data_IF_912472856902
#
_entry.id   IF_912472856902
#
_cell.length_a   1.000
_cell.length_b   1.000
_cell.length_c   1.000
_cell.angle_alpha   90.00
_cell.angle_beta   90.00
_cell.angle_gamma   90.00
#
_symmetry.space_group_name_H-M   'P 1'
#
loop_
_entity.id
_entity.type
_entity.pdbx_description
1 polymer ?
#
# COMPACT_ATOMS: atom_id res chain seq x y z
N UNK A 1 -17.46 -27.20 -8.00
CA UNK A 1 -15.78 -26.80 -8.55
C UNK A 1 -15.69 -25.34 -7.98
N UNK A 2 -16.52 -24.87 -8.58
CA UNK A 2 -16.67 -23.01 -8.69
C UNK A 2 -16.49 -22.55 -7.02
N UNK A 3 -17.58 -23.29 -6.43
CA UNK A 3 -17.62 -22.94 -5.31
C UNK A 3 -16.20 -23.08 -4.16
N UNK A 4 -15.33 -23.69 -4.35
CA UNK A 4 -14.07 -23.96 -3.55
C UNK A 4 -12.76 -22.55 -3.98
N UNK A 5 -12.99 -22.49 -5.39
CA UNK A 5 -12.35 -21.62 -6.11
C UNK A 5 -12.84 -20.01 -5.92
N UNK A 6 -14.08 -20.13 -5.33
CA UNK A 6 -14.35 -18.52 -5.28
C UNK A 6 -14.39 -18.26 -3.78
N UNK A 7 -14.35 -19.83 -3.26
CA UNK A 7 -13.74 -19.59 -1.51
C UNK A 7 -12.71 -18.56 -1.13
N UNK A 8 -11.47 -19.44 -2.16
CA UNK A 8 -10.20 -19.15 -2.09
C UNK A 8 -10.09 -17.85 -2.50
N UNK A 9 -10.49 -17.22 -3.36
CA UNK A 9 -10.72 -15.52 -4.17
C UNK A 9 -11.27 -14.79 -2.84
N UNK A 10 -12.06 -15.24 -2.25
CA UNK A 10 -12.88 -14.33 -0.70
C UNK A 10 -11.97 -14.34 0.50
N UNK A 11 -11.06 -15.19 0.39
CA UNK A 11 -10.08 -15.49 1.50
C UNK A 11 -8.64 -14.68 0.79
N UNK A 12 -8.75 -13.85 -0.40
CA UNK A 12 -7.39 -13.12 -0.58
C UNK A 12 -8.10 -12.09 -0.59
N UNK A 13 -9.40 -11.48 -0.84
CA UNK A 13 -9.79 -10.39 -0.85
C UNK A 13 -9.91 -10.03 0.78
N UNK A 14 -10.17 -10.97 1.60
CA UNK A 14 -9.85 -10.79 3.17
C UNK A 14 -8.58 -10.33 3.48
N UNK A 15 -7.59 -10.85 3.50
CA UNK A 15 -6.57 -10.66 3.53
C UNK A 15 -5.66 -9.55 2.87
N UNK A 16 -5.82 -8.76 1.94
CA UNK A 16 -5.54 -7.92 1.85
C UNK A 16 -6.59 -6.71 1.86
N UNK A 17 -7.48 -6.76 2.64
CA UNK A 17 -8.46 -5.92 3.57
C UNK A 17 -7.97 -5.60 4.84
N UNK A 18 -7.45 -6.49 5.10
CA UNK A 18 -6.62 -6.76 6.72
C UNK A 18 -5.41 -6.51 6.47
N UNK A 19 -4.89 -5.66 5.25
CA UNK A 19 -3.26 -5.50 5.01
C UNK A 19 -2.26 -6.35 5.63
N UNK A 20 -2.85 -7.85 4.89
CA UNK A 20 -1.81 -9.14 5.60
C UNK A 20 -1.29 -9.50 4.17
N UNK A 21 0.25 -8.88 3.58
CA UNK A 21 0.42 -9.31 2.14
C UNK A 21 0.75 -10.43 1.81
N UNK A 22 1.46 -10.87 3.09
CA UNK A 22 2.30 -12.32 2.92
C UNK A 22 1.02 -13.46 2.92
N UNK A 23 -0.31 -13.40 3.74
CA UNK A 23 -1.08 -14.38 3.73
C UNK A 23 -2.18 -14.11 2.50
N UNK A 24 -2.24 -13.16 1.69
CA UNK A 24 -2.60 -12.94 0.78
C UNK A 24 -1.94 -13.72 -0.62
N UNK A 25 -0.15 -13.46 -0.60
CA UNK A 25 0.19 -14.20 -1.52
C UNK A 25 0.16 -15.78 -1.64
N UNK A 26 -0.10 -16.48 -0.50
CA UNK A 26 0.11 -17.31 0.15
C UNK A 26 -1.36 -18.36 -0.17
N UNK A 27 -2.49 -17.61 -0.44
CA UNK A 27 -3.40 -18.08 -0.66
C UNK A 27 -3.50 -17.84 -2.08
N UNK A 28 -3.44 -16.54 -2.94
CA UNK A 28 -2.70 -16.95 -4.03
C UNK A 28 -2.10 -17.97 -4.87
N UNK A 29 -1.09 -18.42 -4.30
CA UNK A 29 -0.54 -19.64 -4.62
C UNK A 29 -1.33 -21.15 -4.13
N UNK A 30 -2.12 -20.90 -3.43
CA UNK A 30 -3.26 -22.40 -3.17
C UNK A 30 -4.10 -22.09 -4.08
N UNK A 31 -4.64 -21.23 -4.76
CA UNK A 31 -5.63 -20.78 -5.43
C UNK A 31 -5.48 -21.50 -6.80
N UNK A 32 -3.89 -21.31 -7.45
CA UNK A 32 -2.93 -21.04 -8.66
C UNK A 32 -3.23 -22.72 -8.42
N UNK A 33 -2.32 -23.50 -7.50
CA UNK A 33 -2.11 -24.58 -6.87
C UNK A 33 -3.57 -25.78 -7.47
N UNK A 34 -4.58 -25.26 -7.20
CA UNK A 34 -5.88 -25.74 -7.11
C UNK A 34 -6.63 -25.80 -8.35
N UNK A 35 -6.29 -24.42 -9.11
CA UNK A 35 -6.76 -24.77 -10.55
C UNK A 35 -6.10 -25.22 -11.56
N UNK A 36 -4.44 -25.56 -11.13
CA UNK A 36 -3.78 -26.05 -12.20
C UNK A 36 -4.32 -27.23 -11.77
N UNK A 37 -4.63 -27.95 -10.58
CA UNK A 37 -4.73 -29.36 -10.42
C UNK A 37 -5.79 -29.94 -11.30
N UNK A 38 -6.72 -29.18 -10.63
CA UNK A 38 -8.30 -29.50 -10.97
C UNK A 38 -9.08 -29.03 -12.57
N UNK A 39 -7.90 -27.63 -13.11
CA UNK A 39 -8.69 -27.10 -14.35
C UNK A 39 -9.45 -26.29 -14.04
N UNK A 40 -9.68 -25.60 -15.11
CA UNK A 40 -10.49 -24.07 -14.95
C UNK A 40 -11.48 -24.05 -15.93
N UNK A 41 -13.31 -24.67 -16.10
CA UNK A 41 -14.12 -24.80 -17.13
C UNK A 41 -14.61 -23.40 -17.40
N UNK A 42 -15.38 -23.14 -18.03
CA UNK A 42 -15.21 -22.14 -19.29
C UNK A 42 -16.46 -21.53 -17.93
N UNK A 43 -17.73 -21.93 -17.28
CA UNK A 43 -18.24 -21.49 -16.46
C UNK A 43 -17.95 -20.84 -15.44
N UNK A 44 -17.22 -21.91 -14.75
CA UNK A 44 -16.48 -20.95 -13.55
C UNK A 44 -15.07 -20.09 -14.19
N UNK A 45 -14.19 -19.80 -14.69
CA UNK A 45 -14.11 -18.70 -15.97
C UNK A 45 -14.46 -17.56 -15.59
N UNK A 46 -15.55 -17.73 -16.17
CA UNK A 46 -16.73 -16.72 -16.23
C UNK A 46 -16.84 -16.28 -14.85
N UNK A 47 -16.88 -16.82 -13.78
CA UNK A 47 -16.89 -16.19 -12.78
C UNK A 47 -15.94 -15.76 -12.25
N UNK A 48 -14.69 -16.19 -12.14
CA UNK A 48 -13.47 -16.08 -11.66
C UNK A 48 -12.84 -14.44 -12.38
N UNK A 49 -12.66 -14.46 -13.35
CA UNK A 49 -12.00 -13.32 -14.03
C UNK A 49 -12.60 -11.98 -13.71
N UNK A 50 -13.97 -11.98 -13.39
CA UNK A 50 -14.16 -10.49 -13.04
C UNK A 50 -13.43 -10.68 -11.52
N UNK A 51 -13.69 -11.05 -10.65
CA UNK A 51 -13.23 -11.48 -9.22
C UNK A 51 -11.42 -11.09 -8.92
N UNK A 52 -10.96 -11.88 -9.67
CA UNK A 52 -9.42 -11.45 -10.12
C UNK A 52 -8.73 -10.53 -10.65
N UNK A 53 -9.86 -9.41 -11.26
CA UNK A 53 -9.57 -8.23 -11.76
C UNK A 53 -9.85 -7.30 -10.89
N UNK A 54 -11.38 -7.79 -9.69
CA UNK A 54 -11.38 -6.82 -8.65
C UNK A 54 -10.13 -7.03 -7.31
N UNK A 55 -9.40 -8.22 -7.89
CA UNK A 55 -8.51 -8.41 -6.98
C UNK A 55 -7.16 -7.05 -7.33
N UNK A 56 -7.12 -7.58 -8.27
CA UNK A 56 -6.01 -6.67 -8.81
C UNK A 56 -6.40 -5.32 -8.72
N UNK A 57 -6.88 -4.97 -8.84
CA UNK A 57 -7.37 -3.55 -8.57
C UNK A 57 -7.49 -2.51 -7.27
N UNK A 58 -7.87 -3.82 -6.48
CA UNK A 58 -7.63 -3.54 -4.75
C UNK A 58 -6.28 -3.81 -4.26
N UNK A 59 -5.64 -4.52 -4.41
CA UNK A 59 -3.57 -4.49 -4.63
C UNK A 59 -3.02 -3.58 -5.13
N UNK A 60 -3.42 -2.72 -6.01
CA UNK A 60 -2.86 -1.41 -6.84
C UNK A 60 -3.05 -0.72 -5.81
N UNK A 61 -4.62 -0.29 -5.87
CA UNK A 61 -5.08 0.86 -4.74
C UNK A 61 -4.35 0.74 -3.76
N UNK A 62 -3.81 -0.33 -2.96
CA UNK A 62 -3.23 -0.73 -1.52
C UNK A 62 -1.85 -0.76 -1.77
N UNK A 63 -1.38 -0.64 -2.98
CA UNK A 63 0.03 -0.16 -2.90
C UNK A 63 0.42 1.54 -3.30
N UNK A 64 -0.90 2.23 -4.04
CA UNK A 64 -0.56 3.17 -3.94
C UNK A 64 -0.85 4.01 -2.67
N UNK A 65 -1.79 3.85 -1.84
CA UNK A 65 -1.97 4.61 -1.10
C UNK A 65 -0.45 4.18 0.14
N UNK A 66 -0.06 2.81 0.08
CA UNK A 66 0.68 2.78 1.22
C UNK A 66 2.54 3.61 0.56
N UNK A 67 1.85 3.30 -0.98
CA UNK A 67 3.21 4.45 -0.91
C UNK A 67 3.06 6.24 -0.77
N UNK A 68 1.93 6.48 -1.05
CA UNK A 68 1.56 8.33 -0.14
C UNK A 68 1.74 7.90 1.20
N UNK A 69 1.52 7.24 2.00
CA UNK A 69 1.62 7.41 3.59
C UNK A 69 3.09 7.17 3.86
N UNK A 70 3.95 6.00 3.12
CA UNK A 70 5.71 6.74 3.28
C UNK A 70 6.34 7.56 2.89
N UNK A 71 5.57 8.60 1.46
CA UNK A 71 5.93 9.86 1.39
C UNK A 71 5.41 10.95 2.57
N UNK A 72 4.24 10.52 3.14
CA UNK A 72 3.75 11.24 4.22
C UNK A 72 4.73 11.82 4.90
N UNK A 73 4.95 10.31 5.46
CA UNK A 73 6.48 10.30 6.65
C UNK A 73 7.29 10.75 6.94
N UNK A 74 7.71 10.47 5.25
CA UNK A 74 9.01 10.89 5.20
C UNK A 74 9.31 12.22 5.20
N UNK A 75 8.14 13.07 4.60
CA UNK A 75 8.20 14.36 4.86
C UNK A 75 7.76 14.99 6.21
N UNK A 76 6.85 14.49 6.87
CA UNK A 76 7.14 14.38 8.51
C UNK A 76 8.43 14.45 9.21
N UNK A 77 9.32 13.42 8.74
CA UNK A 77 10.61 12.92 9.64
C UNK A 77 11.76 14.69 8.95
N UNK A 78 11.22 15.06 7.94
CA UNK A 78 11.75 16.35 6.98
C UNK A 78 11.68 17.12 8.01
N UNK A 79 10.47 17.84 8.19
CA UNK A 79 9.77 18.69 9.28
C UNK A 79 10.17 18.58 10.43
N UNK A 80 9.87 17.83 10.86
CA UNK A 80 10.21 17.47 12.76
C UNK A 80 12.06 18.00 12.71
N UNK A 81 13.03 17.30 11.15
CA UNK A 81 14.29 17.88 11.79
C UNK A 81 14.65 19.28 11.25
N UNK A 82 13.73 20.01 10.53
CA UNK A 82 13.67 21.12 10.35
C UNK A 82 13.29 21.95 11.57
N UNK A 83 12.82 21.59 12.42
CA UNK A 83 12.19 22.06 13.81
C UNK A 83 13.43 21.84 14.52
N UNK A 84 14.42 21.21 14.23
CA UNK A 84 15.32 21.03 15.55
C UNK A 84 16.21 21.98 15.53
N UNK A 85 16.02 22.69 16.56
CA UNK A 85 16.95 24.07 17.22
C UNK A 85 18.33 23.65 16.98
N UNK A 86 18.68 22.48 16.97
CA UNK A 86 19.96 22.20 17.85
C UNK A 86 20.65 20.83 16.44
N UNK A 87 21.65 21.55 16.18
CA UNK A 87 22.37 20.59 15.10
C UNK A 87 22.92 18.99 15.96
N UNK A 88 23.19 18.35 14.93
CA UNK A 88 23.76 16.94 15.83
C UNK A 88 25.32 17.07 16.48
N UNK A 89 25.72 18.21 16.94
CA UNK A 89 26.47 18.95 17.62
C UNK A 89 26.25 19.60 18.82
N UNK A 90 25.02 19.67 18.96
CA UNK A 90 24.32 20.70 19.85
C UNK A 90 24.18 22.11 19.77
N UNK A 91 24.79 22.64 18.10
CA UNK A 91 25.33 24.27 18.21
C UNK A 91 23.50 24.41 17.60
N UNK A 92 23.04 25.86 18.16
CA UNK A 92 21.87 26.26 18.29
C UNK A 92 21.83 26.10 16.36
N UNK A 93 20.79 25.94 15.62
CA UNK A 93 20.70 26.20 14.28
C UNK A 93 20.06 27.51 14.20
N UNK A 94 20.24 28.46 13.72
CA UNK A 94 19.76 30.04 13.60
C UNK A 94 19.36 30.11 12.09
N UNK A 95 18.04 29.60 11.74
CA UNK A 95 17.20 30.26 11.00
C UNK A 95 17.44 31.39 10.45
N UNK A 96 18.25 32.52 10.50
CA UNK A 96 17.97 33.97 10.06
C UNK A 96 17.20 34.27 9.38
N UNK A 97 15.44 34.47 10.09
CA UNK A 97 14.23 35.27 9.21
C UNK A 97 15.04 36.41 8.74
N UNK A 98 15.54 36.71 7.51
CA UNK A 98 15.90 37.97 7.32
C UNK A 98 14.26 38.78 7.01
N UNK A 99 13.81 39.41 7.87
CA UNK A 99 12.58 40.40 8.00
C UNK A 99 13.02 41.51 6.74
N UNK A 100 12.76 41.31 5.64
CA UNK A 100 12.74 42.29 4.67
C UNK A 100 11.66 43.38 5.33
N UNK A 101 12.74 44.26 6.51
CA UNK A 101 12.18 45.72 6.54
C UNK A 101 11.61 46.67 5.56
N UNK A 102 9.98 47.02 5.63
CA UNK A 102 10.28 48.10 4.36
C UNK A 102 10.94 49.16 4.63
N UNK A 103 12.21 49.45 4.23
CA UNK A 103 12.54 51.22 4.10
C UNK A 103 11.50 51.78 3.66
N UNK A 104 10.97 52.81 4.68
CA UNK A 104 10.53 54.16 4.68
C UNK A 104 11.03 55.39 4.64
N UNK A 105 10.71 56.45 4.18
CA UNK A 105 11.76 57.62 3.97
C UNK A 105 13.11 58.18 3.57
#
# INVERSE_FOLDING_TARGET
MSRALIRQVGQIRAALLSGDPHAALIRIEDLVRTAARQGVDAGTRATLEPALAELRDLAQASLSGAQQAAEQVRAIIQAARSLQTYDSQGRKTVTATRAVSPQRF
#
